data_IF_380968667466
#
_entry.id   IF_380968667466
#
_cell.length_a   1.000
_cell.length_b   1.000
_cell.length_c   1.000
_cell.angle_alpha   90.00
_cell.angle_beta   90.00
_cell.angle_gamma   90.00
#
_symmetry.space_group_name_H-M   'P 1'
#
loop_
_entity.id
_entity.type
_entity.pdbx_description
1 polymer ?
#
# COMPACT_ATOMS: atom_id res chain seq x y z
N UNK A 1 10.59 -21.27 80.28
CA UNK A 1 8.82 -21.62 79.25
C UNK A 1 9.28 -20.79 77.85
N UNK A 2 10.08 -21.42 77.17
CA UNK A 2 9.56 -21.06 75.91
C UNK A 2 8.72 -20.72 75.07
N UNK A 3 7.19 -19.91 74.34
CA UNK A 3 6.74 -19.69 73.38
C UNK A 3 7.42 -20.05 72.06
N UNK A 4 6.80 -21.06 71.55
CA UNK A 4 7.18 -21.09 69.56
C UNK A 4 6.29 -20.08 68.92
N UNK A 5 7.12 -19.17 68.48
CA UNK A 5 6.60 -17.70 67.20
C UNK A 5 6.19 -19.22 66.34
N UNK A 6 4.91 -19.17 65.68
CA UNK A 6 4.60 -19.21 63.67
C UNK A 6 5.07 -18.21 63.02
N UNK A 7 5.57 -18.33 62.11
CA UNK A 7 6.21 -18.00 60.88
C UNK A 7 4.78 -18.09 60.15
N UNK A 8 4.02 -17.47 59.85
CA UNK A 8 3.11 -17.34 58.58
C UNK A 8 3.86 -16.88 57.31
N UNK A 9 3.83 -18.00 56.72
CA UNK A 9 4.70 -17.18 55.07
C UNK A 9 3.35 -17.35 53.94
N UNK A 10 2.80 -16.18 53.84
CA UNK A 10 1.64 -15.89 52.72
C UNK A 10 2.51 -15.83 51.47
N UNK A 11 2.25 -17.13 50.65
CA UNK A 11 2.15 -17.46 49.22
C UNK A 11 1.71 -16.32 48.87
N UNK A 12 1.80 -14.99 47.86
CA UNK A 12 1.06 -14.09 47.25
C UNK A 12 1.35 -15.00 45.88
N UNK A 13 -0.05 -15.73 45.55
CA UNK A 13 -0.11 -16.15 43.99
C UNK A 13 -0.63 -14.75 43.61
N UNK A 14 0.81 -14.57 42.67
CA UNK A 14 0.53 -13.46 41.61
C UNK A 14 -0.75 -13.78 40.41
N UNK A 15 -2.16 -13.38 40.61
CA UNK A 15 -2.89 -13.16 39.43
C UNK A 15 -2.37 -12.59 38.13
N UNK A 16 -1.57 -13.50 37.02
CA UNK A 16 -1.24 -12.92 36.18
C UNK A 16 -2.80 -12.88 35.00
N UNK A 17 -3.07 -11.32 35.15
CA UNK A 17 -4.42 -11.04 34.37
C UNK A 17 -3.78 -11.52 33.09
N UNK A 18 -4.39 -12.27 32.71
CA UNK A 18 -4.30 -12.62 31.14
C UNK A 18 -4.97 -11.67 30.35
N UNK A 19 -4.70 -10.45 29.74
CA UNK A 19 -5.17 -9.77 28.90
C UNK A 19 -6.33 -10.25 27.63
N UNK A 20 -7.41 -10.48 27.90
CA UNK A 20 -8.31 -10.89 27.18
C UNK A 20 -8.53 -10.29 26.05
N UNK A 21 -7.16 -10.32 25.03
CA UNK A 21 -7.42 -9.87 23.76
C UNK A 21 -8.99 -10.15 23.13
N UNK A 22 -9.74 -8.75 23.18
CA UNK A 22 -11.00 -8.83 22.16
C UNK A 22 -10.77 -9.95 21.65
N UNK A 23 -11.47 -10.89 20.62
CA UNK A 23 -11.98 -11.92 20.07
C UNK A 23 -11.99 -10.26 18.33
N UNK A 24 -10.95 -10.08 18.06
CA UNK A 24 -10.97 -9.36 16.77
C UNK A 24 -11.29 -9.75 16.11
N UNK A 25 -12.17 -9.45 15.17
CA UNK A 25 -12.71 -10.39 13.81
C UNK A 25 -11.61 -11.49 12.56
N UNK A 26 -11.85 -12.27 13.06
CA UNK A 26 -11.38 -13.39 12.80
C UNK A 26 -11.15 -13.92 11.62
N UNK A 27 -12.32 -12.84 10.72
CA UNK A 27 -12.21 -12.91 9.24
C UNK A 27 -10.87 -12.81 7.97
N UNK A 28 -10.75 -14.00 8.18
CA UNK A 28 -9.51 -14.60 7.39
C UNK A 28 -9.86 -13.48 5.70
N UNK A 29 -8.89 -12.98 5.60
CA UNK A 29 -8.66 -12.28 3.75
C UNK A 29 -8.24 -13.36 3.26
N UNK A 30 -8.08 -13.27 1.56
CA UNK A 30 -7.45 -14.24 0.87
C UNK A 30 -6.43 -13.22 0.41
N UNK A 31 -5.23 -13.50 0.30
CA UNK A 31 -3.98 -12.37 0.16
C UNK A 31 -2.84 -12.91 -1.01
N UNK A 32 -2.51 -12.44 -1.98
CA UNK A 32 -1.37 -12.18 -2.70
C UNK A 32 -0.18 -12.20 -1.86
N UNK A 33 1.45 -12.73 -1.72
CA UNK A 33 2.08 -12.19 -0.99
C UNK A 33 3.00 -12.70 -1.31
N UNK A 34 4.12 -12.51 -0.81
CA UNK A 34 5.64 -13.08 -1.13
C UNK A 34 5.74 -14.55 0.09
N UNK A 35 6.64 -15.54 -1.14
CA UNK A 35 6.17 -17.20 -0.84
C UNK A 35 7.03 -17.20 -0.11
N UNK A 36 8.09 -16.53 0.67
CA UNK A 36 9.56 -16.48 1.88
C UNK A 36 8.78 -15.98 2.80
N UNK A 37 8.28 -14.81 2.44
CA UNK A 37 7.35 -14.42 3.93
C UNK A 37 5.96 -14.45 4.42
N UNK A 38 5.66 -15.68 3.51
CA UNK A 38 4.36 -16.40 4.33
C UNK A 38 5.36 -18.18 4.98
N UNK A 39 6.21 -18.37 4.13
CA UNK A 39 6.47 -19.72 5.15
C UNK A 39 7.62 -19.03 6.63
N UNK A 40 7.73 -17.66 6.48
CA UNK A 40 8.42 -17.17 7.74
C UNK A 40 7.30 -16.76 8.93
N UNK A 41 6.19 -16.88 8.91
CA UNK A 41 4.92 -16.53 9.50
C UNK A 41 4.40 -17.49 9.74
N UNK A 42 4.89 -19.10 9.16
CA UNK A 42 3.99 -19.85 8.98
C UNK A 42 2.50 -20.29 8.64
N UNK A 43 2.53 -19.24 7.52
CA UNK A 43 1.33 -19.11 6.88
C UNK A 43 0.50 -20.15 5.75
N UNK A 44 -0.12 -20.70 6.15
CA UNK A 44 -0.94 -21.98 4.88
C UNK A 44 -0.58 -21.22 3.31
N UNK A 45 0.06 -21.63 2.56
CA UNK A 45 0.24 -21.91 1.38
C UNK A 45 -0.47 -22.59 0.47
N UNK A 46 -1.72 -21.99 0.02
CA UNK A 46 -2.74 -22.83 -0.72
C UNK A 46 -2.33 -23.22 -2.10
N UNK A 47 -1.91 -22.19 -2.87
CA UNK A 47 -1.48 -21.91 -4.21
C UNK A 47 0.03 -21.33 -4.31
N UNK A 48 1.01 -21.73 -5.09
CA UNK A 48 2.04 -20.63 -4.87
C UNK A 48 2.59 -20.98 -6.82
N UNK A 49 3.49 -19.67 -7.28
CA UNK A 49 4.41 -19.87 -8.37
C UNK A 49 5.91 -19.44 -7.67
N UNK A 50 7.14 -21.10 -7.73
CA UNK A 50 8.28 -20.61 -7.32
C UNK A 50 8.90 -20.01 -8.14
N UNK A 51 8.70 -19.35 -9.56
CA UNK A 51 9.51 -19.03 -10.74
C UNK A 51 9.05 -17.47 -10.04
N UNK A 52 8.18 -17.10 -9.83
CA UNK A 52 7.76 -15.39 -9.55
C UNK A 52 7.96 -15.20 -7.98
N UNK A 53 8.04 -16.17 -7.12
CA UNK A 53 8.39 -16.04 -5.62
C UNK A 53 6.64 -15.78 -4.96
N UNK A 54 5.65 -15.99 -5.64
CA UNK A 54 4.05 -15.37 -4.98
C UNK A 54 3.32 -16.66 -4.69
N UNK A 55 2.93 -16.35 -3.38
CA UNK A 55 2.00 -17.53 -2.83
C UNK A 55 0.93 -17.16 -2.41
N UNK A 56 -0.16 -17.68 -2.63
CA UNK A 56 -1.59 -17.15 -2.57
C UNK A 56 -2.19 -17.91 -0.51
N UNK A 57 -2.47 -17.57 0.10
CA UNK A 57 -2.73 -17.99 1.27
C UNK A 57 -4.09 -16.82 2.01
N UNK A 58 -4.99 -17.68 2.91
CA UNK A 58 -5.87 -16.75 4.15
C UNK A 58 -5.11 -17.02 4.84
N UNK A 59 -5.44 -14.76 5.24
CA UNK A 59 -4.57 -14.58 6.22
C UNK A 59 -5.66 -14.01 7.15
N UNK A 60 -5.02 -14.07 8.97
CA UNK A 60 -5.99 -13.32 9.95
C UNK A 60 -5.90 -11.82 9.98
N UNK A 61 -5.91 -10.86 10.34
CA UNK A 61 -5.67 -9.98 10.76
C UNK A 61 -4.15 -9.83 11.68
N UNK A 62 -4.22 -10.92 12.40
CA UNK A 62 -2.42 -10.99 13.46
C UNK A 62 -1.69 -11.28 11.91
N UNK A 63 -1.70 -11.93 11.37
CA UNK A 63 -0.54 -12.84 9.78
C UNK A 63 -0.73 -11.83 9.22
N UNK A 64 -1.57 -10.52 8.80
CA UNK A 64 -1.56 -9.44 8.07
C UNK A 64 -0.28 -8.78 8.34
N UNK A 65 -0.41 -8.06 9.90
CA UNK A 65 0.32 -7.38 10.74
C UNK A 65 1.65 -7.90 11.01
N UNK A 66 1.85 -9.64 11.33
CA UNK A 66 3.26 -10.08 11.36
C UNK A 66 4.04 -9.76 9.75
N UNK A 67 3.22 -10.05 8.82
CA UNK A 67 4.40 -9.58 7.37
C UNK A 67 4.29 -8.55 7.39
N UNK A 68 3.67 -7.11 7.27
CA UNK A 68 3.88 -5.75 7.34
C UNK A 68 4.91 -5.27 8.06
N UNK A 69 4.93 -6.03 9.23
CA UNK A 69 6.29 -5.46 10.32
C UNK A 69 7.67 -6.12 9.66
N UNK A 70 6.74 -7.39 9.38
CA UNK A 70 8.32 -8.12 8.39
C UNK A 70 9.02 -7.30 7.41
N UNK A 71 8.20 -7.05 6.60
CA UNK A 71 7.97 -6.13 5.44
C UNK A 71 9.03 -4.65 5.50
N UNK A 72 8.31 -4.16 6.58
CA UNK A 72 8.99 -2.69 6.97
C UNK A 72 10.60 -3.17 7.86
N UNK A 73 10.57 -3.90 8.34
CA UNK A 73 12.00 -4.25 9.12
C UNK A 73 12.79 -4.58 7.83
N UNK A 74 12.05 -4.93 6.64
CA UNK A 74 13.33 -5.50 5.03
C UNK A 74 13.47 -4.05 4.35
N UNK A 75 12.94 -2.65 4.92
CA UNK A 75 12.81 -1.51 4.06
C UNK A 75 12.13 -1.39 3.26
N UNK A 76 10.79 -2.44 2.95
CA UNK A 76 9.75 -2.46 2.41
C UNK A 76 8.43 -2.06 3.06
N UNK A 77 7.25 -1.02 1.79
CA UNK A 77 6.35 -0.66 2.08
C UNK A 77 5.16 -1.97 1.45
N UNK A 78 4.12 -2.22 2.70
CA UNK A 78 3.25 -3.32 2.33
C UNK A 78 3.58 -4.57 2.64
N UNK A 79 3.60 -5.58 2.06
CA UNK A 79 4.05 -7.17 2.35
C UNK A 79 2.82 -8.32 1.76
N UNK A 80 1.96 -7.87 1.66
CA UNK A 80 1.02 -8.47 0.68
C UNK A 80 -0.41 -7.80 0.12
N UNK A 81 -0.86 -8.29 -0.77
CA UNK A 81 -1.80 -7.96 -1.41
C UNK A 81 -3.40 -8.66 -1.46
N UNK A 82 -4.45 -7.93 -0.60
CA UNK A 82 -5.80 -8.42 -0.80
C UNK A 82 -6.57 -8.70 -1.66
N UNK A 83 -6.97 -10.14 -1.53
CA UNK A 83 -7.79 -10.26 -3.16
C UNK A 83 -9.18 -10.33 -2.69
N UNK A 84 -10.29 -9.37 -3.86
CA UNK A 84 -11.38 -9.30 -3.60
C UNK A 84 -12.05 -10.52 -3.41
N UNK A 85 -12.83 -10.53 -2.44
CA UNK A 85 -13.41 -11.97 -2.05
C UNK A 85 -14.30 -12.53 -3.51
N UNK A 86 -14.65 -11.77 -4.12
CA UNK A 86 -15.58 -12.18 -5.70
C UNK A 86 -14.81 -12.54 -6.39
N UNK A 87 -13.21 -12.23 -6.69
CA UNK A 87 -11.96 -12.49 -7.39
C UNK A 87 -11.82 -14.47 -7.09
N UNK A 88 -11.95 -14.58 -5.86
CA UNK A 88 -11.13 -15.83 -5.72
C UNK A 88 -12.81 -16.87 -5.58
N UNK A 89 -12.92 -17.16 -6.51
CA UNK A 89 -14.16 -18.03 -7.06
C UNK A 89 -13.45 -19.69 -6.59
N UNK A 90 -12.54 -20.01 -6.97
CA UNK A 90 -12.01 -21.15 -6.51
C UNK A 90 -10.69 -21.22 -6.04
N UNK A 91 -9.76 -21.82 -5.88
CA UNK A 91 -8.32 -22.41 -6.27
C UNK A 91 -7.81 -22.74 -7.60
N UNK A 92 -8.24 -22.73 -8.41
CA UNK A 92 -8.55 -22.97 -9.89
C UNK A 92 -7.94 -21.68 -10.83
N UNK A 93 -8.89 -20.68 -10.23
CA UNK A 93 -9.31 -19.20 -10.81
C UNK A 93 -7.86 -18.48 -9.89
N UNK A 94 -7.41 -18.69 -8.72
CA UNK A 94 -5.72 -18.26 -8.44
C UNK A 94 -4.45 -18.85 -9.31
N UNK A 95 -4.90 -20.22 -9.39
CA UNK A 95 -3.66 -20.44 -10.41
C UNK A 95 -3.87 -20.47 -11.87
N UNK A 96 -4.92 -19.84 -11.92
CA UNK A 96 -4.72 -19.34 -13.60
C UNK A 96 -4.18 -17.90 -13.42
N UNK A 97 -4.20 -17.16 -12.52
CA UNK A 97 -3.98 -15.64 -11.88
C UNK A 97 -2.47 -15.89 -11.82
N UNK A 98 -2.07 -16.66 -11.04
CA UNK A 98 -0.56 -16.83 -10.68
C UNK A 98 -0.05 -17.64 -12.30
N UNK A 99 -0.60 -18.41 -12.99
CA UNK A 99 -0.11 -18.72 -14.75
C UNK A 99 0.29 -17.38 -15.22
N UNK A 100 -0.50 -16.80 -15.33
CA UNK A 100 -0.64 -15.11 -15.52
C UNK A 100 0.71 -14.14 -15.74
N UNK A 101 0.62 -14.08 -14.32
CA UNK A 101 1.84 -13.71 -13.63
C UNK A 101 3.35 -14.35 -13.79
N UNK A 102 3.14 -15.70 -14.14
CA UNK A 102 4.46 -16.26 -14.28
C UNK A 102 4.54 -15.95 -15.81
N UNK A 103 3.60 -15.69 -16.65
CA UNK A 103 3.41 -15.68 -18.26
C UNK A 103 4.11 -14.13 -18.25
N UNK A 104 3.69 -13.04 -17.82
CA UNK A 104 4.06 -11.49 -17.96
C UNK A 104 5.67 -11.51 -17.18
N UNK A 105 5.80 -12.43 -15.52
CA UNK A 105 7.27 -12.47 -15.33
C UNK A 105 8.25 -12.93 -16.38
N UNK A 106 8.21 -14.00 -16.91
CA UNK A 106 8.92 -14.80 -18.23
C UNK A 106 8.98 -13.59 -19.30
N UNK A 107 7.93 -12.70 -19.74
CA UNK A 107 8.15 -11.27 -20.65
C UNK A 107 8.76 -10.40 -20.48
N UNK A 108 8.76 -9.79 -18.97
CA UNK A 108 9.58 -9.07 -18.58
C UNK A 108 11.24 -9.74 -18.69
N UNK A 109 11.49 -10.43 -18.31
CA UNK A 109 12.97 -11.32 -17.90
C UNK A 109 12.81 -11.72 -19.28
N UNK A 110 12.32 -11.98 -20.48
CA UNK A 110 13.09 -11.44 -21.85
C UNK A 110 13.15 -10.63 -22.34
N UNK A 111 12.45 -9.15 -22.25
CA UNK A 111 13.03 -7.81 -22.32
C UNK A 111 14.23 -7.39 -22.01
N UNK A 112 14.68 -7.78 -20.44
CA UNK A 112 15.64 -7.45 -19.78
C UNK A 112 16.87 -8.59 -20.41
N UNK A 113 16.83 -9.62 -20.90
CA UNK A 113 17.58 -10.23 -21.13
C UNK A 113 18.25 -10.14 -22.98
N UNK A 114 16.84 -9.83 -23.68
CA UNK A 114 17.12 -9.59 -24.88
C UNK A 114 18.39 -8.56 -25.71
N UNK A 115 18.76 -8.26 -26.78
CA UNK A 115 19.44 -7.12 -26.98
C UNK A 115 18.23 -6.47 -26.94
N UNK A 116 18.85 -5.54 -25.53
CA UNK A 116 18.27 -4.21 -25.12
C UNK A 116 18.65 -4.02 -26.22
N UNK A 117 18.18 -3.44 -27.10
CA UNK A 117 18.09 -1.73 -27.48
C UNK A 117 17.71 -0.85 -26.48
N UNK A 118 19.13 -0.92 -25.88
CA UNK A 118 19.36 0.82 -25.08
C UNK A 118 18.79 1.62 -26.33
N UNK A 119 17.80 2.16 -26.51
CA UNK A 119 17.17 3.20 -27.63
C UNK A 119 17.68 4.17 -26.86
N UNK A 120 19.07 4.54 -27.57
CA UNK A 120 19.96 5.71 -26.96
C UNK A 120 19.13 6.96 -27.21
N UNK A 121 18.58 7.49 -25.80
CA UNK A 121 17.53 8.13 -26.18
C UNK A 121 18.20 9.60 -25.83
N UNK A 122 18.17 10.19 -27.10
CA UNK A 122 19.16 11.47 -27.17
C UNK A 122 18.63 12.14 -26.71
N UNK A 123 18.91 13.42 -25.82
CA UNK A 123 18.94 14.38 -24.61
C UNK A 123 18.00 15.36 -25.73
N UNK A 124 16.34 15.05 -25.63
CA UNK A 124 15.47 15.96 -26.19
C UNK A 124 15.83 17.68 -25.44
N UNK A 125 16.04 18.51 -26.54
CA UNK A 125 15.74 19.87 -25.78
C UNK A 125 14.80 20.21 -24.54
N UNK A 126 13.57 19.72 -24.99
CA UNK A 126 12.61 19.65 -24.34
C UNK A 126 12.25 19.59 -23.12
N UNK A 127 12.92 18.07 -23.28
CA UNK A 127 13.32 17.63 -21.57
C UNK A 127 13.98 18.43 -20.53
N UNK A 128 15.18 18.60 -21.15
CA UNK A 128 15.75 19.64 -20.66
C UNK A 128 15.27 21.03 -19.61
N UNK A 129 14.60 21.35 -20.87
CA UNK A 129 13.80 22.85 -20.35
C UNK A 129 12.25 22.58 -19.56
N UNK A 130 11.96 21.17 -19.33
CA UNK A 130 11.08 20.92 -18.69
C UNK A 130 11.60 20.60 -17.38
N UNK A 131 12.44 20.36 -17.18
CA UNK A 131 13.87 19.82 -16.26
C UNK A 131 13.52 21.26 -15.22
N UNK A 132 14.15 22.25 -16.41
CA UNK A 132 14.51 23.56 -15.70
C UNK A 132 13.75 24.50 -14.91
N UNK A 133 12.15 23.63 -15.33
CA UNK A 133 10.56 24.77 -14.77
C UNK A 133 10.34 24.23 -13.38
N UNK A 134 10.67 22.77 -12.89
CA UNK A 134 10.68 22.31 -11.96
C UNK A 134 11.58 23.38 -10.51
N UNK A 135 10.62 23.45 -9.73
CA UNK A 135 10.71 24.17 -8.47
C UNK A 135 10.95 23.36 -6.86
N UNK A 136 12.40 23.38 -6.47
CA UNK A 136 11.83 22.86 -5.05
C UNK A 136 11.44 23.20 -4.09
N UNK A 137 11.40 24.38 -3.83
CA UNK A 137 10.27 25.12 -3.18
C UNK A 137 8.94 24.73 -3.46
N UNK A 138 8.58 24.44 -4.67
CA UNK A 138 6.73 24.07 -4.90
C UNK A 138 6.86 22.36 -4.78
N UNK A 139 7.70 21.66 -4.65
CA UNK A 139 7.24 20.46 -3.87
C UNK A 139 7.62 20.50 -2.63
N UNK A 140 8.56 21.11 -1.80
CA UNK A 140 8.92 21.40 -0.39
C UNK A 140 6.89 21.80 0.38
N UNK A 141 6.48 22.35 -0.52
CA UNK A 141 4.99 23.28 -0.05
C UNK A 141 4.01 22.06 -0.27
N UNK A 142 4.38 21.56 -1.26
CA UNK A 142 2.82 20.44 -1.56
C UNK A 142 3.27 19.37 -0.50
N UNK A 143 4.77 18.68 -0.51
CA UNK A 143 4.97 17.64 0.46
C UNK A 143 4.36 18.10 2.10
N UNK A 144 4.51 19.42 2.56
CA UNK A 144 3.74 20.14 3.80
C UNK A 144 2.84 20.08 3.65
N UNK A 145 2.17 21.03 2.83
CA UNK A 145 0.79 20.99 2.69
C UNK A 145 0.04 19.87 3.06
N UNK A 146 0.41 18.68 2.37
CA UNK A 146 -0.13 17.12 2.20
C UNK A 146 0.07 16.27 4.01
N UNK A 147 1.29 16.55 4.16
CA UNK A 147 1.95 16.23 5.28
C UNK A 147 0.84 16.70 6.81
N UNK A 148 0.57 17.98 6.27
CA UNK A 148 -0.42 19.14 7.75
C UNK A 148 -1.87 18.10 7.73
N UNK A 149 -2.08 17.40 6.95
CA UNK A 149 -3.67 16.25 7.60
C UNK A 149 -3.16 15.75 8.34
N UNK A 150 -3.96 15.42 9.41
CA UNK A 150 -3.85 14.64 10.52
C UNK A 150 -3.61 13.37 10.34
N UNK A 151 -4.15 12.19 9.32
CA UNK A 151 -3.82 10.85 8.82
C UNK A 151 -4.42 10.84 7.62
N UNK A 152 -4.03 10.69 6.80
CA UNK A 152 -4.49 10.22 5.08
C UNK A 152 -5.02 8.93 5.22
N UNK A 153 -5.17 8.21 6.41
CA UNK A 153 -6.00 7.01 6.40
C UNK A 153 -6.95 6.49 6.03
N UNK A 154 -7.04 5.62 5.07
CA UNK A 154 -8.86 5.38 4.47
C UNK A 154 -10.07 5.13 5.83
N UNK A 155 -9.38 4.83 6.84
CA UNK A 155 -10.33 4.16 8.24
C UNK A 155 -10.59 5.73 8.57
N UNK A 156 -10.12 6.76 8.10
CA UNK A 156 -10.51 8.29 9.17
C UNK A 156 -11.68 8.25 8.99
N UNK A 157 -12.50 9.21 9.26
CA UNK A 157 -13.65 9.92 9.21
C UNK A 157 -13.68 10.97 8.31
N UNK A 158 -12.49 11.62 7.94
CA UNK A 158 -11.68 12.51 7.17
C UNK A 158 -11.03 11.73 5.79
N UNK A 159 -11.52 10.62 5.79
CA UNK A 159 -10.82 9.77 4.79
C UNK A 159 -10.62 10.49 3.42
N UNK A 160 -11.50 11.47 2.79
CA UNK A 160 -11.69 12.01 1.52
C UNK A 160 -11.15 13.28 1.47
N UNK A 161 -10.83 14.23 2.66
CA UNK A 161 -10.40 15.75 2.63
C UNK A 161 -9.31 15.77 2.09
N UNK A 162 -8.15 15.26 1.94
CA UNK A 162 -6.50 15.48 1.62
C UNK A 162 -7.22 14.96 0.13
N UNK A 163 -7.97 13.63 -0.73
CA UNK A 163 -7.77 13.67 -2.19
C UNK A 163 -8.92 15.22 -2.77
N UNK A 164 -10.15 15.08 -2.36
CA UNK A 164 -10.59 16.47 -3.01
C UNK A 164 -9.93 17.61 -2.61
N UNK A 165 -9.45 18.12 -1.57
CA UNK A 165 -8.31 19.37 -1.39
C UNK A 165 -7.68 19.13 -2.48
N UNK A 166 -6.69 17.97 -2.77
CA UNK A 166 -6.12 17.66 -4.01
C UNK A 166 -6.26 18.39 -5.43
N UNK A 167 -7.93 17.62 -5.53
CA UNK A 167 -8.58 17.82 -6.77
C UNK A 167 -8.62 19.57 -6.88
N UNK A 168 -9.08 20.17 -6.06
CA UNK A 168 -9.13 21.69 -6.25
C UNK A 168 -8.09 22.41 -6.55
N UNK A 169 -6.65 21.79 -6.06
CA UNK A 169 -5.28 22.53 -6.46
C UNK A 169 -5.08 22.06 -7.68
N UNK A 170 -5.25 20.65 -8.05
CA UNK A 170 -5.32 20.18 -9.38
C UNK A 170 -6.00 21.00 -10.25
N UNK A 171 -7.47 21.53 -10.20
CA UNK A 171 -8.54 21.88 -11.31
C UNK A 171 -7.63 23.48 -11.26
N UNK A 172 -7.29 24.19 -10.47
CA UNK A 172 -6.61 25.24 -10.38
C UNK A 172 -5.15 25.57 -11.25
N UNK A 173 -4.72 24.78 -11.07
CA UNK A 173 -3.59 24.23 -12.42
C UNK A 173 -4.20 24.22 -13.43
N UNK A 174 -5.20 22.95 -13.99
CA UNK A 174 -5.38 23.09 -15.40
C UNK A 174 -6.55 24.48 -15.65
N UNK A 175 -6.83 25.41 -15.15
CA UNK A 175 -7.28 26.65 -15.98
C UNK A 175 -6.51 27.15 -16.76
N UNK A 176 -5.25 27.14 -16.28
CA UNK A 176 -4.23 27.65 -17.67
C UNK A 176 -3.48 26.51 -18.49
N UNK A 177 -4.39 25.72 -18.34
CA UNK A 177 -3.40 24.61 -19.56
C UNK A 177 -4.49 24.61 -20.61
N UNK A 178 -3.52 24.58 -21.74
CA UNK A 178 -4.30 25.23 -23.17
C UNK A 178 -5.07 23.76 -23.90
N UNK A 179 -4.83 22.76 -23.12
CA UNK A 179 -5.76 21.60 -24.15
C UNK A 179 -6.90 20.86 -23.40
N UNK A 180 -7.23 20.11 -23.87
CA UNK A 180 -8.47 18.98 -23.27
C UNK A 180 -7.83 18.31 -22.06
N UNK A 181 -8.34 18.94 -20.61
CA UNK A 181 -8.14 18.17 -19.19
C UNK A 181 -9.23 18.12 -18.61
N UNK A 182 -8.80 16.77 -17.99
CA UNK A 182 -10.17 16.94 -16.45
C UNK A 182 -9.05 15.98 -15.54
N UNK A 183 -10.16 16.44 -13.97
CA UNK A 183 -10.11 15.89 -12.57
C UNK A 183 -11.10 15.56 -12.36
N UNK A 184 -11.12 13.80 -12.07
CA UNK A 184 -11.99 13.38 -10.99
C UNK A 184 -11.64 12.58 -10.47
N UNK A 185 -12.59 12.20 -9.38
CA UNK A 185 -12.59 11.10 -8.19
C UNK A 185 -13.40 9.50 -8.46
N UNK A 186 -12.59 9.25 -8.10
CA UNK A 186 -12.98 7.80 -8.46
C UNK A 186 -12.99 7.05 -7.53
N UNK A 187 -14.75 6.01 -7.32
CA UNK A 187 -15.23 5.69 -6.24
C UNK A 187 -14.49 3.92 -6.42
N UNK A 188 -14.45 3.73 -5.21
CA UNK A 188 -14.08 2.35 -5.19
C UNK A 188 -15.08 1.12 -4.26
N UNK A 189 -15.12 -0.16 -4.66
CA UNK A 189 -16.02 -0.98 -3.86
C UNK A 189 -15.61 -1.57 -2.32
N UNK A 190 -13.81 -1.44 -2.45
CA UNK A 190 -13.44 -1.99 -1.21
C UNK A 190 -12.79 -1.50 -0.14
N UNK A 191 -13.09 0.29 -0.48
CA UNK A 191 -12.86 1.26 0.33
C UNK A 191 -13.54 2.70 0.12
N UNK A 192 -13.50 3.75 1.30
CA UNK A 192 -14.32 4.33 1.23
C UNK A 192 -13.75 5.61 1.07
N UNK A 193 -12.26 5.65 0.74
CA UNK A 193 -11.59 6.76 0.25
C UNK A 193 -11.76 6.06 -1.28
N UNK A 194 -11.52 7.94 -1.96
CA UNK A 194 -11.40 7.90 -3.51
C UNK A 194 -10.12 8.13 -3.83
N UNK A 195 -9.98 7.96 -5.12
CA UNK A 195 -8.46 8.06 -5.69
C UNK A 195 -9.17 9.06 -6.69
N UNK A 196 -8.04 9.97 -7.10
CA UNK A 196 -7.88 11.63 -8.30
C UNK A 196 -7.22 10.76 -8.77
N UNK A 197 -8.08 11.01 -10.40
CA UNK A 197 -7.76 10.55 -11.44
C UNK A 197 -7.60 12.15 -12.62
N UNK A 198 -6.34 12.66 -13.08
CA UNK A 198 -6.04 13.34 -14.36
C UNK A 198 -5.77 13.38 -15.49
N UNK A 199 -6.94 13.48 -16.28
CA UNK A 199 -6.53 13.24 -17.48
C UNK A 199 -6.28 14.52 -18.71
N UNK A 200 -4.90 14.18 -19.03
CA UNK A 200 -4.39 15.14 -20.28
C UNK A 200 -4.77 14.55 -21.67
N UNK A 201 -5.34 15.00 -22.42
CA UNK A 201 -5.51 14.32 -23.37
C UNK A 201 -4.48 14.90 -24.92
N UNK A 202 -3.91 13.75 -25.07
CA UNK A 202 -2.88 13.99 -26.16
C UNK A 202 -3.60 14.44 -27.45
N UNK A 203 -2.60 15.62 -28.27
CA UNK A 203 -3.96 16.37 -29.94
C UNK A 203 -3.23 15.33 -30.83
N UNK A 204 -1.89 14.52 -30.51
CA UNK A 204 -1.37 13.60 -31.88
C UNK A 204 -1.81 11.77 -31.37
N UNK A 205 -1.71 11.64 -30.65
CA UNK A 205 -1.81 10.56 -30.07
C UNK A 205 -2.74 9.88 -28.98
N UNK A 206 -3.96 10.66 -29.22
CA UNK A 206 -4.85 10.44 -27.74
C UNK A 206 -5.10 9.09 -27.77
N UNK A 207 -4.71 7.94 -27.97
CA UNK A 207 -4.94 6.16 -28.14
C UNK A 207 -3.53 6.03 -27.25
N UNK A 208 -2.62 6.74 -27.26
CA UNK A 208 -1.35 6.37 -26.46
C UNK A 208 -1.59 6.94 -25.11
N UNK A 209 -2.13 5.95 -24.16
CA UNK A 209 -1.72 5.94 -23.08
C UNK A 209 -0.94 5.47 -21.92
N UNK A 210 -0.29 6.84 -21.16
CA UNK A 210 1.18 7.34 -20.26
C UNK A 210 0.16 7.20 -19.02
N UNK A 211 0.54 6.87 -18.08
CA UNK A 211 0.16 6.81 -16.98
C UNK A 211 1.40 7.03 -15.53
N UNK A 212 1.08 8.25 -14.74
CA UNK A 212 1.98 8.50 -13.68
C UNK A 212 1.64 8.28 -12.86
N UNK A 213 2.13 7.96 -11.55
CA UNK A 213 1.11 7.90 -10.30
C UNK A 213 1.73 7.61 -8.91
N UNK A 214 1.08 7.85 -7.92
CA UNK A 214 1.68 7.45 -7.09
C UNK A 214 0.46 7.34 -6.04
N UNK A 215 0.59 6.30 -4.58
CA UNK A 215 -0.53 6.40 -3.41
C UNK A 215 -0.83 7.87 -2.82
N UNK A 216 -2.15 7.86 -2.17
CA UNK A 216 -2.35 9.35 -1.73
C UNK A 216 -2.83 9.31 0.15
N UNK A 217 -2.94 8.12 0.49
CA UNK A 217 -3.15 7.83 1.45
C UNK A 217 -1.46 7.70 2.61
N UNK A 218 -1.68 7.61 3.91
CA UNK A 218 -0.78 7.41 4.84
C UNK A 218 -1.38 6.65 5.86
N UNK A 219 -0.21 6.01 6.35
CA UNK A 219 -1.27 4.51 7.71
C UNK A 219 -0.10 4.85 8.55
N UNK A 220 -0.26 4.76 9.71
CA UNK A 220 0.56 5.10 11.09
C UNK A 220 0.71 3.06 11.64
N UNK A 221 2.12 2.57 11.67
CA UNK A 221 2.38 1.69 11.65
C UNK A 221 1.86 0.84 13.13
N UNK A 222 0.73 1.34 13.88
CA UNK A 222 -0.13 0.67 14.86
C UNK A 222 -1.20 -0.01 13.87
N UNK A 223 -1.59 -1.14 13.99
CA UNK A 223 -2.74 -1.72 13.54
C UNK A 223 -3.99 -1.02 14.59
N UNK A 224 -5.26 -0.58 13.31
CA UNK A 224 -6.26 -0.05 13.78
C UNK A 224 -6.08 1.44 13.64
N UNK A 225 -5.20 2.38 13.37
CA UNK A 225 -4.60 3.22 12.70
C UNK A 225 -6.24 4.40 11.69
N UNK A 226 -7.68 4.36 13.09
CA UNK A 226 -8.34 5.26 12.52
C UNK A 226 -7.77 6.78 13.60
N UNK A 227 -7.06 6.75 14.23
CA UNK A 227 -6.33 7.89 14.73
C UNK A 227 -5.38 8.41 15.48
N UNK A 228 -4.43 7.94 14.71
CA UNK A 228 -2.86 7.74 14.92
C UNK A 228 -2.44 8.81 14.10
N UNK A 229 -1.56 9.88 14.13
CA UNK A 229 -1.03 10.83 13.31
C UNK A 229 -0.08 9.82 12.30
N UNK A 230 -0.18 10.55 11.53
CA UNK A 230 0.43 9.39 9.48
C UNK A 230 0.75 11.11 8.71
N UNK A 231 1.90 11.81 8.94
CA UNK A 231 1.92 12.80 8.38
C UNK A 231 2.08 12.65 7.15
N UNK A 232 3.23 11.13 7.09
CA UNK A 232 3.04 10.50 5.76
C UNK A 232 4.17 11.49 4.79
N UNK A 233 5.13 12.30 4.90
CA UNK A 233 5.64 12.91 4.44
C UNK A 233 6.74 12.17 3.32
N UNK A 234 7.36 11.51 3.67
CA UNK A 234 8.17 10.65 2.46
C UNK A 234 7.45 9.71 2.01
N UNK A 235 6.21 9.20 2.14
CA UNK A 235 5.08 7.94 2.34
C UNK A 235 4.14 8.39 2.03
N UNK A 236 3.61 8.99 1.03
CA UNK A 236 3.88 9.16 -0.39
C UNK A 236 2.92 10.94 -0.67
N UNK A 237 4.09 12.07 0.20
CA UNK A 237 3.36 13.03 0.10
C UNK A 237 4.48 13.72 -1.12
#
# INVERSE_FOLDING_TARGET
>A
MNKPSLLFLSLSFGSSFAVSHQLENLKTQPVLASLTDLQQINAPVLAQDPLTGVGFSYLTPEMQLQLQNQSHAKGKCGGYEVLPSNEVQSLSSVTSELNLLRQQYLKDQSFLKGPVQYKTLSAKPSVAEAISLVQGNNLHETVSWLSSFPSRNERSDQKNAHVEAMKTKVEAWLKNWPGASKAELIDHTGTSQKSLKVTLRGTVRPEEIVILGGHHDSVASSWGGGGSQAPGADDNA
#
